data_IF_088843882152
#
_entry.id   IF_088843882152
#
_cell.length_a   1.000
_cell.length_b   1.000
_cell.length_c   1.000
_cell.angle_alpha   90.00
_cell.angle_beta   90.00
_cell.angle_gamma   90.00
#
_symmetry.space_group_name_H-M   'P 1'
#
loop_
_entity.id
_entity.type
_entity.pdbx_description
1 polymer ?
#
# COMPACT_ATOMS: atom_id res chain seq x y z
N UNK A 1 -5.17 7.66 -13.78
CA UNK A 1 -3.88 7.06 -13.81
C UNK A 1 -3.96 5.42 -14.78
N UNK A 2 -2.84 4.61 -15.48
CA UNK A 2 -3.16 3.52 -16.90
C UNK A 2 -2.69 2.18 -15.72
N UNK A 3 -3.09 1.76 -16.06
CA UNK A 3 -2.56 0.04 -16.18
C UNK A 3 -2.15 -0.40 -17.23
N UNK A 4 -0.86 -0.56 -18.02
CA UNK A 4 -0.81 -0.84 -18.89
C UNK A 4 -0.05 -2.48 -18.86
N UNK A 5 -0.59 -3.25 -19.56
CA UNK A 5 -0.04 -4.64 -20.42
C UNK A 5 0.82 -4.93 -21.51
N UNK A 6 1.99 -5.36 -21.56
CA UNK A 6 2.36 -5.86 -22.79
C UNK A 6 2.80 -7.43 -22.64
N UNK A 7 2.33 -7.91 -23.90
CA UNK A 7 1.44 -9.64 -23.57
C UNK A 7 3.32 -10.19 -24.41
N UNK A 8 3.75 -11.17 -24.10
CA UNK A 8 4.40 -12.24 -25.16
C UNK A 8 6.18 -11.00 -24.92
N UNK A 9 6.47 -10.99 -23.53
CA UNK A 9 7.76 -10.51 -22.88
C UNK A 9 8.77 -11.11 -23.05
N UNK A 10 8.84 -12.57 -22.72
CA UNK A 10 9.70 -13.49 -22.78
C UNK A 10 10.79 -13.81 -23.92
N UNK A 11 12.33 -13.06 -23.60
CA UNK A 11 13.17 -13.26 -25.31
C UNK A 11 12.61 -11.90 -25.76
N UNK A 12 11.54 -11.20 -25.88
CA UNK A 12 11.48 -9.77 -26.35
C UNK A 12 11.54 -8.46 -25.85
N UNK A 13 12.00 -7.99 -26.55
CA UNK A 13 12.06 -6.14 -25.80
C UNK A 13 10.91 -5.80 -25.98
N UNK A 14 10.22 -4.91 -25.04
CA UNK A 14 8.50 -4.28 -25.25
C UNK A 14 9.06 -2.52 -25.60
N UNK A 15 10.05 -2.16 -26.27
CA UNK A 15 11.02 -1.08 -26.99
C UNK A 15 9.93 -0.90 -28.37
N UNK A 16 9.51 -0.13 -28.48
CA UNK A 16 8.40 0.42 -29.33
C UNK A 16 7.05 -0.30 -29.90
N UNK A 17 7.04 -1.50 -28.73
CA UNK A 17 5.31 -2.09 -28.72
C UNK A 17 4.81 -1.12 -28.11
N UNK A 18 3.28 -1.04 -28.33
CA UNK A 18 2.33 -0.50 -28.07
C UNK A 18 1.26 -2.00 -26.92
N UNK A 19 1.34 -0.85 -25.97
CA UNK A 19 0.99 -1.63 -24.38
C UNK A 19 -0.58 -1.89 -24.87
N UNK A 20 -1.41 -2.88 -24.37
CA UNK A 20 -2.86 -3.08 -24.44
C UNK A 20 -3.15 -2.34 -23.10
N UNK A 21 -3.75 -1.24 -22.86
CA UNK A 21 -4.43 -0.53 -21.63
C UNK A 21 -5.95 -1.49 -21.37
N UNK A 22 -5.04 -1.93 -19.81
CA UNK A 22 -5.98 -2.77 -18.61
C UNK A 22 -7.40 -2.08 -18.07
N UNK A 23 -6.43 -1.04 -17.49
CA UNK A 23 -7.64 0.38 -16.79
C UNK A 23 -7.08 1.50 -16.87
N UNK A 24 -7.72 2.68 -16.80
CA UNK A 24 -7.55 3.92 -17.78
C UNK A 24 -8.14 4.85 -16.70
N UNK A 25 -9.15 4.19 -15.74
CA UNK A 25 -10.17 5.09 -14.72
C UNK A 25 -9.78 5.40 -13.49
N UNK A 26 -8.67 5.19 -13.53
CA UNK A 26 -8.10 5.09 -11.77
C UNK A 26 -7.72 6.29 -11.82
N UNK A 27 -7.93 7.10 -9.83
CA UNK A 27 -7.65 8.30 -9.78
C UNK A 27 -6.39 8.78 -10.55
N UNK A 28 -5.40 9.85 -11.13
CA UNK A 28 -4.41 10.34 -11.56
C UNK A 28 -3.45 11.37 -11.09
N UNK A 29 -4.08 12.09 -9.87
CA UNK A 29 -3.54 12.61 -8.67
C UNK A 29 -1.83 12.75 -8.42
N UNK A 30 -0.87 13.65 -8.53
CA UNK A 30 0.27 13.15 -8.14
C UNK A 30 0.91 13.38 -7.06
N UNK A 31 0.15 13.61 -5.99
CA UNK A 31 0.41 13.80 -4.35
C UNK A 31 -0.44 11.99 -3.89
N UNK A 32 1.03 11.44 -3.66
CA UNK A 32 0.86 9.85 -3.29
C UNK A 32 0.61 9.04 -4.68
N UNK A 33 0.92 9.50 -5.62
CA UNK A 33 0.41 9.02 -7.11
C UNK A 33 1.30 8.33 -7.62
N UNK A 34 2.43 7.75 -7.24
CA UNK A 34 3.32 6.38 -6.95
C UNK A 34 2.21 5.60 -6.85
N UNK A 35 2.93 4.50 -7.93
CA UNK A 35 2.19 3.10 -7.71
C UNK A 35 3.20 1.85 -7.90
N UNK A 36 3.00 0.80 -6.67
CA UNK A 36 3.59 -0.34 -6.95
C UNK A 36 2.42 -1.33 -7.03
N UNK A 37 2.55 -2.12 -7.70
CA UNK A 37 1.57 -2.74 -8.38
C UNK A 37 2.10 -4.57 -8.43
N UNK A 38 1.34 -5.32 -7.89
CA UNK A 38 1.91 -6.61 -7.62
C UNK A 38 1.02 -7.86 -8.08
N UNK A 39 0.70 -9.17 -8.47
CA UNK A 39 -0.06 -10.22 -8.60
C UNK A 39 -0.03 -10.78 -7.05
N UNK A 40 -0.89 -11.04 -6.47
CA UNK A 40 -1.24 -11.72 -5.42
C UNK A 40 -1.12 -13.50 -5.08
N UNK A 41 -1.33 -14.06 -4.53
CA UNK A 41 -1.06 -15.46 -4.30
C UNK A 41 -2.55 -15.92 -4.56
N UNK A 42 -4.00 -15.16 -4.76
CA UNK A 42 -5.07 -15.51 -5.26
C UNK A 42 -5.14 -15.16 -6.72
N UNK A 43 -4.32 -14.87 -7.51
CA UNK A 43 -3.93 -14.00 -9.16
C UNK A 43 -4.55 -12.97 -9.19
N UNK A 44 -4.77 -12.20 -8.16
CA UNK A 44 -5.83 -10.81 -8.27
C UNK A 44 -4.27 -9.79 -8.33
N UNK A 45 -4.41 -8.92 -9.05
CA UNK A 45 -3.73 -8.09 -8.86
C UNK A 45 -4.29 -6.53 -8.04
N UNK A 46 -3.13 -6.11 -6.93
CA UNK A 46 -3.18 -5.05 -6.38
C UNK A 46 -2.81 -3.92 -6.32
N UNK A 47 -3.40 -2.99 -6.16
CA UNK A 47 -3.12 -1.49 -6.83
C UNK A 47 -3.42 -0.38 -5.49
N UNK A 48 -2.36 0.27 -5.18
CA UNK A 48 -2.39 1.33 -4.10
C UNK A 48 -2.91 2.45 -4.62
N UNK A 49 -3.87 3.37 -3.43
CA UNK A 49 -4.39 4.73 -4.39
C UNK A 49 -3.97 5.40 -3.22
N UNK A 50 -2.51 6.08 -3.49
CA UNK A 50 -2.29 6.94 -2.28
C UNK A 50 -3.58 7.97 -2.22
N UNK A 51 -3.35 8.66 -1.09
CA UNK A 51 -4.29 10.45 -0.52
C UNK A 51 -3.78 11.28 -1.62
N UNK A 52 -4.63 12.27 -2.05
CA UNK A 52 -4.17 13.28 -3.48
C UNK A 52 -3.60 14.29 -2.46
N UNK A 53 -3.18 14.01 -1.30
CA UNK A 53 -3.29 15.49 -0.42
C UNK A 53 -1.57 14.92 0.54
N UNK A 54 -1.16 15.81 1.90
CA UNK A 54 -0.67 15.56 2.70
C UNK A 54 -1.67 14.59 3.84
N UNK A 55 -2.74 15.64 4.43
CA UNK A 55 -4.04 14.76 5.22
C UNK A 55 -5.30 15.54 4.67
N UNK A 56 -6.45 14.82 4.17
CA UNK A 56 -7.44 15.05 4.13
C UNK A 56 -8.46 13.44 3.86
N UNK A 57 -9.97 14.14 3.80
CA UNK A 57 -10.54 12.72 3.73
C UNK A 57 -11.43 12.35 2.31
N UNK A 58 -10.14 12.03 1.17
CA UNK A 58 -10.29 11.94 0.27
C UNK A 58 -11.92 10.53 -0.29
N UNK A 59 -12.69 10.78 -1.18
CA UNK A 59 -13.70 10.17 -1.90
C UNK A 59 -12.88 8.72 -1.97
N UNK A 60 -13.61 7.91 -2.27
CA UNK A 60 -13.28 6.83 -2.55
C UNK A 60 -12.82 6.78 -3.78
N UNK A 61 -11.95 6.16 -4.89
CA UNK A 61 -11.07 4.82 -4.60
C UNK A 61 -9.51 5.21 -3.57
N UNK A 62 -9.66 6.50 -3.84
CA UNK A 62 -8.71 7.02 -2.71
C UNK A 62 -7.97 6.54 -1.08
N UNK A 63 -6.65 6.50 -0.71
CA UNK A 63 -6.83 6.20 0.78
C UNK A 63 -6.89 4.61 0.95
N UNK A 64 -6.77 3.76 -0.52
CA UNK A 64 -6.69 2.62 0.12
C UNK A 64 -5.96 1.42 -0.99
N UNK A 65 -6.22 0.15 -0.95
CA UNK A 65 -5.34 -0.83 -1.32
C UNK A 65 -6.54 -1.29 -1.99
N UNK A 66 -6.75 -1.60 -3.79
CA UNK A 66 -7.62 -2.13 -4.07
C UNK A 66 -6.81 -3.44 -4.48
N UNK A 67 -7.70 -4.54 -4.78
CA UNK A 67 -7.68 -5.74 -5.82
C UNK A 67 -8.41 -5.78 -6.62
N UNK A 68 -7.95 -5.94 -7.81
CA UNK A 68 -8.76 -6.68 -9.15
C UNK A 68 -8.51 -7.42 -10.23
N UNK A 69 -9.38 -8.26 -10.77
CA UNK A 69 -8.27 -9.70 -12.00
C UNK A 69 -7.53 -8.60 -12.75
N UNK A 70 -6.79 -9.65 -13.38
CA UNK A 70 -5.71 -9.34 -14.52
C UNK A 70 -6.58 -8.34 -15.61
N UNK A 71 -7.96 -8.85 -15.98
CA UNK A 71 -8.19 -7.50 -16.84
C UNK A 71 -8.53 -6.52 -16.25
N UNK A 72 -8.57 -6.30 -14.60
CA UNK A 72 -8.72 -4.89 -14.40
C UNK A 72 -10.39 -4.78 -13.79
N UNK A 73 -11.07 -5.71 -13.60
CA UNK A 73 -12.43 -5.51 -13.48
C UNK A 73 -12.84 -6.44 -12.02
N UNK A 74 -13.58 -6.56 -11.16
CA UNK A 74 -13.68 -6.44 -9.98
C UNK A 74 -13.48 -5.98 -8.68
N UNK A 75 -12.97 -4.68 -8.96
CA UNK A 75 -12.55 -3.98 -7.88
C UNK A 75 -13.32 -4.32 -6.75
N UNK A 76 -11.83 -4.65 -5.71
CA UNK A 76 -12.82 -4.34 -4.30
C UNK A 76 -11.57 -3.62 -3.33
N UNK A 77 -11.71 -3.06 -2.10
CA UNK A 77 -10.72 -2.21 -1.73
C UNK A 77 -10.29 -3.56 -0.17
N UNK A 78 -9.18 -4.18 -0.21
CA UNK A 78 -8.74 -4.69 0.54
C UNK A 78 -8.46 -4.17 1.86
N UNK A 79 -7.76 -2.77 1.78
CA UNK A 79 -7.28 -1.87 2.78
C UNK A 79 -7.97 -0.62 2.21
N UNK A 80 -8.60 0.20 3.06
CA UNK A 80 -8.60 1.51 3.77
C UNK A 80 -8.16 2.12 4.70
N UNK A 81 -8.33 3.69 4.58
CA UNK A 81 -7.74 4.46 5.80
C UNK A 81 -5.83 4.38 5.29
N UNK A 82 -5.28 3.89 4.04
CA UNK A 82 -4.05 3.75 3.61
C UNK A 82 -3.37 5.21 2.78
N UNK A 83 -2.34 6.07 3.55
CA UNK A 83 -2.07 7.10 3.21
C UNK A 83 -1.45 7.40 1.29
N UNK A 84 -0.14 6.03 1.94
CA UNK A 84 0.36 6.37 0.80
C UNK A 84 1.74 5.32 1.56
N UNK A 85 0.87 4.43 0.59
CA UNK A 85 1.54 2.73 0.05
C UNK A 85 2.22 2.87 -0.72
N UNK A 86 3.71 2.40 -0.43
CA UNK A 86 4.66 2.29 -1.69
C UNK A 86 5.77 0.61 -1.73
N UNK A 87 5.29 0.45 -0.67
CA UNK A 87 5.31 -1.54 -1.09
C UNK A 87 4.54 -2.15 -0.07
N UNK A 88 4.34 -3.28 -0.90
CA UNK A 88 4.16 -4.66 0.08
C UNK A 88 4.34 -5.85 -0.33
N UNK A 89 4.34 -7.03 -0.09
CA UNK A 89 4.52 -8.27 -0.24
C UNK A 89 3.23 -9.28 0.46
N UNK A 90 3.25 -10.26 0.18
CA UNK A 90 2.87 -11.20 0.96
C UNK A 90 3.29 -12.45 1.51
N UNK A 91 2.87 -12.53 3.25
CA UNK A 91 4.10 -13.34 3.90
C UNK A 91 4.00 -14.90 3.23
N UNK A 92 4.79 -15.85 2.97
CA UNK A 92 5.05 -16.99 2.15
C UNK A 92 4.25 -17.94 3.22
N UNK A 93 4.18 -17.80 4.05
CA UNK A 93 3.34 -19.09 4.97
C UNK A 93 1.98 -18.63 5.22
N UNK A 94 1.74 -17.01 4.87
CA UNK A 94 0.11 -17.69 5.48
C UNK A 94 -0.52 -16.58 3.79
N UNK A 95 -0.10 -16.25 3.32
CA UNK A 95 -0.68 -15.49 2.21
C UNK A 95 -1.22 -14.10 2.41
N UNK A 96 -1.34 -13.47 3.89
CA UNK A 96 -1.22 -12.49 3.94
C UNK A 96 -0.98 -11.69 3.96
N UNK A 97 -1.44 -10.22 3.15
CA UNK A 97 -1.01 -9.09 2.56
C UNK A 97 0.23 -8.43 3.53
N UNK A 98 0.88 -7.58 3.72
CA UNK A 98 1.60 -6.82 4.60
C UNK A 98 1.91 -5.68 3.21
N UNK A 99 1.66 -4.29 3.78
CA UNK A 99 2.59 -2.89 3.36
C UNK A 99 2.96 -1.94 3.82
N UNK A 100 3.96 -0.85 3.81
CA UNK A 100 4.02 0.27 3.93
C UNK A 100 3.01 1.24 3.89
N UNK A 101 2.92 1.96 4.76
CA UNK A 101 2.46 3.50 5.17
C UNK A 101 2.95 4.27 5.61
N UNK A 102 3.06 5.33 4.41
CA UNK A 102 4.23 6.90 5.08
C UNK A 102 3.24 7.28 5.49
N UNK A 103 3.72 7.98 7.04
CA UNK A 103 2.67 8.59 7.73
C UNK A 103 2.45 10.42 7.80
N UNK A 104 1.75 11.26 8.02
CA UNK A 104 1.62 12.24 7.28
C UNK A 104 2.59 13.40 8.13
N UNK A 105 2.36 14.32 7.08
CA UNK A 105 3.92 15.43 7.37
C UNK A 105 3.21 16.45 8.25
N UNK A 106 3.97 16.78 8.68
CA UNK A 106 3.81 18.33 9.53
C UNK A 106 3.11 18.04 11.15
N UNK A 107 3.45 16.95 11.43
CA UNK A 107 2.84 16.72 12.89
C UNK A 107 4.02 17.25 14.03
N UNK A 108 5.32 17.33 13.49
CA UNK A 108 6.64 17.20 14.42
C UNK A 108 8.24 16.47 13.74
N UNK A 109 9.06 16.34 14.31
CA UNK A 109 9.90 15.85 14.37
C UNK A 109 10.02 14.24 14.47
N UNK A 110 9.07 14.01 15.70
CA UNK A 110 9.17 12.39 15.59
C UNK A 110 7.88 11.65 15.60
N UNK A 111 6.66 12.58 15.11
CA UNK A 111 5.52 12.06 14.64
C UNK A 111 4.94 12.07 13.34
N UNK A 112 4.10 11.55 12.72
CA UNK A 112 3.75 9.99 13.14
C UNK A 112 4.40 9.04 12.79
N UNK A 113 4.83 8.03 13.40
CA UNK A 113 5.44 7.02 12.68
C UNK A 113 5.07 6.54 11.06
N UNK A 114 5.98 6.08 10.38
CA UNK A 114 5.63 5.33 9.22
C UNK A 114 5.49 3.75 10.01
N UNK A 115 4.52 3.05 8.79
CA UNK A 115 3.99 2.03 9.45
C UNK A 115 4.46 1.26 8.73
N UNK A 116 4.25 -0.38 9.28
CA UNK A 116 4.07 -1.78 8.53
C UNK A 116 2.94 -2.37 9.18
N UNK A 117 1.53 -2.87 8.32
CA UNK A 117 0.77 -3.18 8.55
C UNK A 117 0.44 -4.42 7.99
N UNK A 118 -0.34 -5.33 8.10
CA UNK A 118 -1.06 -6.27 7.51
C UNK A 118 -2.51 -6.41 7.47
N UNK A 119 -2.88 -6.69 6.42
CA UNK A 119 -4.01 -7.19 5.90
C UNK A 119 -5.15 -8.53 6.60
N UNK A 120 -5.33 -8.35 7.84
CA UNK A 120 -5.78 -9.72 8.49
C UNK A 120 -7.25 -9.75 7.92
N UNK A 121 -8.10 -9.02 7.68
CA UNK A 121 -9.43 -9.20 7.00
C UNK A 121 -9.70 -8.47 5.80
N UNK A 122 -9.90 -8.44 4.72
CA UNK A 122 -10.55 -7.54 3.26
C UNK A 122 -11.29 -6.37 3.84
N UNK A 123 -11.04 -5.17 3.72
CA UNK A 123 -11.96 -3.98 3.82
C UNK A 123 -11.05 -3.60 5.12
N UNK A 124 -10.56 -3.48 6.08
CA UNK A 124 -9.74 -3.01 7.23
C UNK A 124 -9.77 -1.79 6.72
N UNK A 125 -9.97 -0.85 8.44
CA UNK A 125 -9.57 0.56 7.47
C UNK A 125 -8.06 1.10 8.85
N UNK A 126 -7.24 1.36 8.16
CA UNK A 126 -5.96 1.57 8.79
C UNK A 126 -5.82 2.88 9.57
N UNK A 127 -6.50 3.80 9.36
CA UNK A 127 -6.46 4.70 10.69
C UNK A 127 -6.73 6.56 9.27
N UNK A 128 -5.43 6.62 8.40
CA UNK A 128 -5.69 7.85 8.28
C UNK A 128 -6.75 8.02 7.43
N UNK A 129 -7.68 9.27 7.27
CA UNK A 129 -7.01 11.05 7.94
C UNK A 129 -7.05 10.39 9.80
N UNK A 130 -7.98 9.93 10.23
CA UNK A 130 -8.54 9.81 11.69
C UNK A 130 -7.43 9.76 12.48
N UNK A 131 -7.03 8.38 12.27
CA UNK A 131 -5.78 7.85 13.03
C UNK A 131 -4.43 7.56 12.95
N UNK A 132 -3.19 8.38 13.36
CA UNK A 132 -2.17 7.32 12.58
C UNK A 132 -0.81 6.96 13.78
N UNK A 133 -0.40 5.96 13.61
CA UNK A 133 0.58 5.10 14.09
C UNK A 133 -0.57 3.75 15.56
N UNK A 134 0.40 4.65 16.56
CA UNK A 134 -0.29 3.54 17.50
C UNK A 134 -1.36 4.21 17.73
N UNK A 135 -2.59 4.64 17.40
CA UNK A 135 -3.56 5.64 17.85
C UNK A 135 -3.82 6.65 17.56
N UNK A 136 -2.54 7.67 17.45
CA UNK A 136 -2.21 8.98 17.60
C UNK A 136 -3.66 9.59 16.50
N UNK A 137 -4.64 10.62 17.53
CA UNK A 137 -5.91 11.05 16.66
C UNK A 137 -5.20 12.15 16.52
N UNK A 138 -5.47 12.36 15.07
CA UNK A 138 -5.16 13.59 14.09
C UNK A 138 -6.03 15.04 14.35
N UNK A 139 -5.04 16.09 14.10
CA UNK A 139 -5.78 17.36 15.44
C UNK A 139 -7.21 17.93 14.37
N UNK A 140 -7.12 17.62 12.75
CA UNK A 140 -7.44 18.02 12.03
C UNK A 140 -8.87 17.64 11.87
N UNK A 141 -8.83 15.65 11.69
CA UNK A 141 -9.64 15.09 11.10
C UNK A 141 -10.36 14.19 12.32
N UNK A 142 -9.75 14.26 13.26
CA UNK A 142 -9.74 12.71 14.22
C UNK A 142 -11.21 12.78 15.13
N UNK A 143 -11.65 13.87 15.02
CA UNK A 143 -13.47 14.01 15.26
C UNK A 143 -14.51 12.99 14.53
N UNK A 144 -14.41 13.48 13.18
CA UNK A 144 -14.70 12.41 12.03
C UNK A 144 -14.74 11.13 11.88
N UNK A 145 -13.42 10.67 12.75
CA UNK A 145 -13.48 8.91 12.74
C UNK A 145 -13.35 8.83 14.13
N UNK A 146 -14.29 8.98 15.24
CA UNK A 146 -14.72 9.01 16.19
C UNK A 146 -16.13 7.79 16.15
N UNK A 147 -15.46 6.81 16.56
CA UNK A 147 -16.84 5.76 16.63
C UNK A 147 -16.42 4.14 15.47
N UNK A 148 -15.49 4.66 14.55
CA UNK A 148 -14.85 4.02 13.57
C UNK A 148 -13.84 3.13 14.13
N UNK A 149 -13.88 1.52 13.54
CA UNK A 149 -13.26 0.89 14.01
C UNK A 149 -11.48 0.93 13.00
N UNK A 150 -10.55 0.99 13.68
CA UNK A 150 -9.29 0.91 12.82
C UNK A 150 -8.05 -0.16 13.16
N UNK A 151 -7.20 -0.93 12.10
CA UNK A 151 -6.60 -1.51 12.58
C UNK A 151 -4.87 -0.88 13.25
N UNK A 152 -4.73 -1.38 14.20
CA UNK A 152 -3.26 -0.64 14.67
C UNK A 152 -1.73 -1.43 13.70
N UNK A 153 -0.75 -0.60 13.39
CA UNK A 153 -0.08 -1.41 12.79
C UNK A 153 0.80 -2.48 13.40
N UNK A 154 1.40 -3.23 12.41
CA UNK A 154 2.03 -4.16 13.20
C UNK A 154 3.22 -4.04 13.63
N UNK A 155 3.51 -3.20 12.99
CA UNK A 155 4.96 -2.30 13.71
C UNK A 155 4.67 -0.44 13.09
N UNK A 156 5.30 0.42 14.53
CA UNK A 156 5.27 1.87 13.92
C UNK A 156 6.93 1.48 13.80
N UNK A 157 7.39 2.06 12.67
CA UNK A 157 8.78 3.16 12.79
C UNK A 157 9.53 3.78 12.99
N UNK A 158 10.65 4.45 12.63
CA UNK A 158 10.42 6.21 12.95
C UNK A 158 9.60 6.87 12.18
N UNK A 159 9.49 8.29 12.52
CA UNK A 159 8.92 9.21 11.97
C UNK A 159 9.83 9.80 10.41
N UNK A 160 8.89 10.15 9.39
CA UNK A 160 9.72 9.99 8.68
C UNK A 160 11.08 10.14 7.73
N UNK A 161 10.82 8.15 7.71
CA UNK A 161 11.67 7.25 7.40
C UNK A 161 11.29 6.81 5.85
N UNK A 162 9.93 7.25 5.38
CA UNK A 162 9.61 6.92 4.61
C UNK A 162 9.87 5.57 3.84
N UNK A 163 9.33 4.31 4.70
CA UNK A 163 9.16 2.86 4.28
C UNK A 163 8.48 2.54 2.80
N UNK A 164 9.65 2.28 1.97
CA UNK A 164 9.34 2.23 0.41
C UNK A 164 8.95 0.85 0.12
N UNK A 165 10.20 0.15 0.21
CA UNK A 165 10.14 -1.47 -0.46
C UNK A 165 9.58 -2.31 0.68
N UNK A 166 9.04 -3.46 0.15
CA UNK A 166 8.26 -4.73 1.08
C UNK A 166 8.75 -6.07 0.41
N UNK A 167 9.57 -6.52 1.07
CA UNK A 167 9.65 -8.17 0.58
C UNK A 167 10.07 -8.99 1.79
N UNK A 168 9.17 -9.91 1.56
CA UNK A 168 9.16 -11.02 2.14
C UNK A 168 10.80 -12.38 1.61
N UNK A 169 11.66 -12.45 2.32
CA UNK A 169 12.54 -13.45 1.93
C UNK A 169 12.22 -14.84 1.54
N UNK A 170 12.40 -15.49 0.24
CA UNK A 170 12.01 -16.70 0.00
C UNK A 170 13.19 -17.32 -0.16
N UNK A 171 14.61 -16.63 -0.46
CA UNK A 171 15.74 -17.70 -0.73
C UNK A 171 16.27 -18.26 0.18
N UNK A 172 17.79 -18.93 0.01
CA UNK A 172 18.00 -20.06 1.09
C UNK A 172 19.75 -19.25 1.13
N UNK A 173 20.34 -18.01 0.75
CA UNK A 173 21.32 -17.32 0.28
C UNK A 173 22.03 -17.04 1.48
N UNK A 174 20.87 -16.16 2.69
CA UNK A 174 21.04 -15.97 3.60
C UNK A 174 20.79 -16.26 5.00
N UNK A 175 21.56 -16.59 5.91
CA UNK A 175 21.24 -17.53 7.56
C UNK A 175 19.93 -16.96 8.01
N UNK A 176 19.91 -18.38 8.49
CA UNK A 176 18.38 -19.22 8.53
C UNK A 176 17.32 -17.96 8.80
N UNK A 177 17.95 -17.24 10.08
CA UNK A 177 17.12 -16.05 10.53
C UNK A 177 16.84 -14.79 9.47
N UNK A 178 16.85 -14.94 8.74
CA UNK A 178 16.56 -13.86 7.41
C UNK A 178 15.08 -14.90 6.96
N UNK A 179 15.26 -16.27 6.72
CA UNK A 179 14.19 -17.16 5.82
C UNK A 179 13.00 -17.35 6.35
N UNK A 180 12.09 -16.26 5.75
CA UNK A 180 10.75 -15.74 5.98
C UNK A 180 10.51 -14.63 6.93
N UNK A 181 11.97 -13.65 6.86
CA UNK A 181 11.70 -12.06 7.33
C UNK A 181 11.55 -10.77 6.26
N UNK A 182 10.92 -10.26 6.62
CA UNK A 182 10.55 -9.26 5.77
C UNK A 182 11.49 -8.40 5.88
N UNK A 183 11.65 -7.81 4.60
CA UNK A 183 12.75 -6.97 4.49
C UNK A 183 11.94 -5.81 4.38
N UNK A 184 12.70 -4.13 4.88
CA UNK A 184 12.21 -2.90 4.67
C UNK A 184 12.84 -2.22 4.13
N UNK A 185 12.86 -1.17 2.80
CA UNK A 185 13.63 -0.29 2.44
C UNK A 185 13.23 1.40 3.11
N UNK A 186 13.62 1.91 3.74
CA UNK A 186 13.54 3.24 4.36
C UNK A 186 14.37 4.40 3.48
N UNK A 187 14.14 5.60 3.16
CA UNK A 187 14.74 6.40 2.62
C UNK A 187 15.49 8.22 3.69
#
# INVERSE_FOLDING_TARGET
>A
SRILRFDDVDGHTVAGREPSVVVDDLPGDAHHGWKFIAFGPDGRLYVPVGAPCNVCDPRPPYASILSMTASGGERRSVARGVRNSVGFDWNPASGVLWFSDNGRDWLGDDRPPGEINRVSVPGQHFGFPYRHGDGLRDPEFGAAGDGLEFVAPALALGAHVAPLGLEFYRGRAFPARYRGALFVAEH
#
